data_IF_076710312641
#
_entry.id   IF_076710312641
#
_cell.length_a   1.000
_cell.length_b   1.000
_cell.length_c   1.000
_cell.angle_alpha   90.00
_cell.angle_beta   90.00
_cell.angle_gamma   90.00
#
_symmetry.space_group_name_H-M   'P 1'
#
loop_
_entity.id
_entity.type
_entity.pdbx_description
1 polymer ?
#
# COMPACT_ATOMS: atom_id res chain seq x y z
N UNK A 1 33.28 -50.74 -1.65
CA UNK A 1 32.53 -50.62 -3.15
C UNK A 1 31.68 -49.41 -3.29
N UNK A 2 32.62 -48.49 -3.73
CA UNK A 2 32.38 -46.90 -4.16
C UNK A 2 31.58 -47.17 -5.63
N UNK A 3 30.67 -46.51 -5.76
CA UNK A 3 30.25 -45.63 -7.39
C UNK A 3 30.34 -44.69 -7.47
N UNK A 4 30.78 -44.02 -8.58
CA UNK A 4 31.60 -42.52 -9.21
C UNK A 4 30.71 -42.02 -9.93
N UNK A 5 30.57 -40.62 -10.15
CA UNK A 5 30.43 -39.34 -11.62
C UNK A 5 28.85 -39.28 -11.80
N UNK A 6 28.91 -38.18 -11.76
CA UNK A 6 29.21 -37.31 -13.15
C UNK A 6 28.49 -36.01 -12.88
N UNK A 7 29.36 -34.98 -13.17
CA UNK A 7 29.01 -33.52 -12.95
C UNK A 7 29.39 -33.39 -14.56
N UNK A 8 28.16 -33.23 -15.48
CA UNK A 8 28.37 -32.23 -16.98
C UNK A 8 27.69 -31.39 -17.44
N UNK A 9 28.27 -30.22 -17.31
CA UNK A 9 27.59 -28.85 -18.50
C UNK A 9 27.84 -28.90 -19.67
N UNK A 10 26.89 -28.80 -20.24
CA UNK A 10 26.52 -27.94 -21.41
C UNK A 10 24.85 -28.16 -22.14
N UNK A 11 24.55 -27.05 -23.15
CA UNK A 11 25.16 -25.91 -23.65
C UNK A 11 23.85 -25.09 -23.52
N UNK A 12 24.18 -23.60 -24.13
CA UNK A 12 23.52 -22.77 -23.88
C UNK A 12 22.39 -22.91 -25.48
N UNK A 13 21.35 -22.39 -25.33
CA UNK A 13 20.72 -22.44 -26.66
C UNK A 13 20.95 -20.61 -27.08
N UNK A 14 21.82 -20.62 -27.94
CA UNK A 14 21.84 -19.51 -28.40
C UNK A 14 21.01 -19.71 -30.52
N UNK A 15 19.80 -18.70 -29.77
CA UNK A 15 18.76 -18.73 -30.94
C UNK A 15 18.79 -17.12 -31.30
N UNK A 16 19.49 -17.11 -32.62
CA UNK A 16 19.27 -15.68 -33.02
C UNK A 16 18.01 -15.31 -33.99
N UNK A 17 16.69 -14.88 -34.16
CA UNK A 17 15.77 -14.39 -35.27
C UNK A 17 16.05 -12.72 -35.45
N UNK A 18 17.08 -12.20 -36.21
CA UNK A 18 17.28 -11.46 -37.21
C UNK A 18 15.75 -11.12 -38.08
N UNK A 19 14.39 -10.47 -37.34
CA UNK A 19 13.32 -10.25 -37.87
C UNK A 19 13.53 -9.02 -38.22
N UNK A 20 14.65 -8.38 -38.71
CA UNK A 20 14.45 -6.83 -39.61
C UNK A 20 13.10 -6.51 -40.03
N UNK A 21 12.39 -5.69 -39.12
CA UNK A 21 11.15 -5.05 -39.73
C UNK A 21 11.27 -4.21 -40.85
N UNK A 22 10.64 -4.23 -41.73
CA UNK A 22 11.36 -3.63 -43.26
C UNK A 22 10.88 -2.14 -42.93
N UNK A 23 11.15 -0.89 -43.13
CA UNK A 23 10.98 0.25 -42.86
C UNK A 23 9.81 0.90 -43.63
N UNK A 24 8.83 0.92 -43.47
CA UNK A 24 7.75 1.63 -44.36
C UNK A 24 7.92 3.43 -44.33
N UNK A 25 8.59 3.30 -45.42
CA UNK A 25 8.35 5.28 -45.57
C UNK A 25 7.03 5.59 -46.10
N UNK A 26 6.20 6.21 -45.36
CA UNK A 26 5.16 7.04 -44.97
C UNK A 26 5.42 8.62 -45.03
N UNK A 27 5.77 8.83 -46.42
CA UNK A 27 5.40 10.44 -46.74
C UNK A 27 5.65 11.25 -45.71
N UNK A 28 5.88 12.26 -45.38
CA UNK A 28 6.18 13.13 -44.48
C UNK A 28 4.98 14.32 -44.70
N UNK A 29 4.02 14.36 -43.67
CA UNK A 29 3.49 15.58 -43.25
C UNK A 29 3.58 15.83 -42.09
N UNK A 30 4.51 16.07 -41.46
CA UNK A 30 4.68 17.07 -39.95
C UNK A 30 4.24 18.80 -40.29
N UNK A 31 2.83 18.78 -39.63
CA UNK A 31 1.95 19.89 -39.28
C UNK A 31 3.04 19.98 -37.96
N UNK A 32 4.40 21.23 -38.46
CA UNK A 32 4.73 22.13 -37.19
C UNK A 32 3.78 23.00 -36.66
N UNK A 33 3.57 22.49 -35.78
CA UNK A 33 2.38 23.59 -34.81
C UNK A 33 3.50 24.56 -34.15
N UNK A 34 3.48 25.53 -34.86
CA UNK A 34 4.83 26.49 -34.49
C UNK A 34 3.69 27.53 -33.75
N UNK A 35 3.91 27.23 -32.10
CA UNK A 35 4.04 27.66 -31.02
C UNK A 35 4.55 27.15 -30.01
N UNK A 36 5.62 27.85 -29.80
CA UNK A 36 6.77 27.86 -28.75
C UNK A 36 6.43 28.45 -27.26
N UNK A 37 5.06 28.97 -27.32
CA UNK A 37 4.36 29.37 -25.76
C UNK A 37 3.58 28.92 -25.95
N UNK A 38 2.70 27.86 -26.50
CA UNK A 38 1.11 27.62 -26.34
C UNK A 38 1.40 26.12 -25.73
N UNK A 39 2.49 25.43 -25.46
CA UNK A 39 2.58 24.04 -25.22
C UNK A 39 2.57 23.79 -23.64
N UNK A 40 3.43 24.52 -22.98
CA UNK A 40 3.43 24.65 -21.98
C UNK A 40 2.18 24.69 -20.93
N UNK A 41 1.86 25.97 -21.47
CA UNK A 41 0.07 26.21 -20.41
C UNK A 41 -0.79 24.91 -21.06
N UNK A 42 -1.00 24.40 -22.13
CA UNK A 42 -1.88 23.01 -22.45
C UNK A 42 -1.32 21.97 -21.77
N UNK A 43 -0.31 21.83 -21.69
CA UNK A 43 0.32 20.38 -20.60
C UNK A 43 0.07 20.57 -18.95
N UNK A 44 0.06 22.26 -18.81
CA UNK A 44 -0.55 22.33 -17.50
C UNK A 44 -2.13 21.90 -17.19
N UNK A 45 -2.58 22.85 -18.06
CA UNK A 45 -4.41 22.55 -17.85
C UNK A 45 -4.67 21.07 -18.55
N UNK A 46 -3.93 20.28 -19.42
CA UNK A 46 -4.24 18.32 -19.57
C UNK A 46 -4.18 17.81 -18.35
N UNK A 47 -2.79 18.65 -17.73
CA UNK A 47 -2.26 17.48 -16.52
C UNK A 47 -3.12 17.89 -15.25
N UNK A 48 -4.00 19.02 -15.10
CA UNK A 48 -5.11 19.31 -14.33
C UNK A 48 -5.92 18.77 -14.38
N UNK A 49 -6.83 18.96 -15.78
CA UNK A 49 -7.64 17.66 -16.15
C UNK A 49 -7.33 16.41 -15.56
N UNK A 50 -6.35 15.63 -16.21
CA UNK A 50 -5.93 14.57 -15.65
C UNK A 50 -6.14 14.00 -14.01
N UNK A 51 -5.57 14.61 -13.17
CA UNK A 51 -5.31 15.27 -11.61
C UNK A 51 -6.58 15.24 -11.12
N UNK A 52 -7.35 15.98 -11.90
CA UNK A 52 -8.72 15.89 -11.36
C UNK A 52 -10.09 14.89 -11.77
N UNK A 53 -9.47 13.48 -12.72
CA UNK A 53 -10.53 13.03 -13.30
C UNK A 53 -9.71 12.04 -12.44
N UNK A 54 -8.47 11.70 -11.98
CA UNK A 54 -7.72 10.71 -10.63
C UNK A 54 -8.68 11.22 -9.28
N UNK A 55 -8.69 12.26 -9.06
CA UNK A 55 -9.24 12.49 -7.99
C UNK A 55 -10.37 12.02 -7.41
N UNK A 56 -11.10 12.27 -8.48
CA UNK A 56 -12.78 11.82 -8.59
C UNK A 56 -12.78 10.23 -8.74
N UNK A 57 -12.15 9.09 -8.90
CA UNK A 57 -11.60 7.76 -8.83
C UNK A 57 -11.98 7.69 -7.24
N UNK A 58 -12.63 6.75 -7.27
CA UNK A 58 -12.84 5.99 -5.81
C UNK A 58 -11.83 4.93 -5.62
N UNK A 59 -11.20 4.62 -6.60
CA UNK A 59 -9.83 3.79 -6.36
C UNK A 59 -8.30 4.60 -6.15
N UNK A 60 -8.40 5.67 -6.35
CA UNK A 60 -7.45 6.48 -6.04
C UNK A 60 -6.91 6.90 -4.48
N UNK A 61 -5.43 6.51 -4.32
CA UNK A 61 -5.05 6.16 -3.70
C UNK A 61 -4.00 7.53 -3.17
N UNK A 62 -4.36 8.55 -2.62
CA UNK A 62 -4.00 9.63 -2.14
C UNK A 62 -2.17 9.35 -2.60
N UNK A 63 -1.35 9.77 -2.78
CA UNK A 63 0.23 9.72 -2.67
C UNK A 63 0.92 11.05 -2.49
N UNK A 64 1.81 10.60 -1.53
CA UNK A 64 2.33 12.23 -0.99
C UNK A 64 4.24 11.59 -1.68
N UNK A 65 4.71 13.26 -2.07
CA UNK A 65 5.61 13.09 -2.21
C UNK A 65 7.14 12.72 -1.36
N UNK A 66 8.55 12.17 -1.68
CA UNK A 66 9.46 12.18 -0.46
C UNK A 66 9.61 13.73 0.40
N UNK A 67 9.44 15.10 -0.64
CA UNK A 67 9.48 16.32 0.03
C UNK A 67 8.32 16.78 1.05
N UNK A 68 7.34 16.44 0.28
CA UNK A 68 6.02 16.30 1.30
C UNK A 68 6.26 16.03 2.54
N UNK A 69 6.74 14.69 2.66
CA UNK A 69 6.95 13.57 4.26
C UNK A 69 7.96 14.31 4.66
N UNK A 70 8.86 15.08 4.47
CA UNK A 70 10.44 15.76 5.01
C UNK A 70 9.88 16.84 5.79
N UNK A 71 9.03 17.79 4.77
CA UNK A 71 8.21 19.16 5.33
C UNK A 71 7.41 19.27 6.31
N UNK A 72 6.34 18.25 6.04
CA UNK A 72 5.30 18.27 6.93
C UNK A 72 5.48 17.70 7.99
N UNK A 73 4.92 18.36 9.33
CA UNK A 73 4.71 17.61 10.36
C UNK A 73 3.97 16.72 10.76
N UNK A 74 3.86 15.50 11.02
CA UNK A 74 2.44 14.45 11.09
C UNK A 74 2.66 14.89 12.63
N UNK A 75 1.45 15.30 13.22
CA UNK A 75 0.53 14.48 14.58
C UNK A 75 0.69 12.99 14.56
N UNK A 76 1.68 12.79 15.63
CA UNK A 76 1.23 11.62 16.05
C UNK A 76 -0.03 10.67 16.36
N UNK A 77 -0.54 9.69 16.51
CA UNK A 77 -1.76 9.03 16.59
C UNK A 77 -1.61 8.42 18.24
N UNK A 78 -2.40 9.18 18.98
CA UNK A 78 -2.34 8.52 20.52
C UNK A 78 -2.85 7.12 20.45
N UNK A 79 -2.07 6.08 21.23
CA UNK A 79 -2.17 4.97 21.13
C UNK A 79 -3.72 4.86 21.77
N UNK A 80 -4.27 3.36 21.81
CA UNK A 80 -5.66 3.12 22.48
C UNK A 80 -5.17 2.72 24.00
N UNK A 81 -3.95 1.95 23.90
CA UNK A 81 -3.48 1.44 25.32
C UNK A 81 -1.65 1.92 25.55
N UNK A 82 -1.37 2.58 25.91
CA UNK A 82 -0.48 3.50 26.15
C UNK A 82 0.74 1.87 26.31
N UNK A 83 1.78 1.98 25.21
CA UNK A 83 2.66 0.89 25.19
C UNK A 83 2.33 -0.62 24.58
N UNK A 84 0.78 -0.73 24.19
CA UNK A 84 0.44 -1.88 23.96
C UNK A 84 -0.30 -1.96 22.41
N UNK A 85 -1.03 -0.83 22.34
CA UNK A 85 -1.96 -1.17 21.16
C UNK A 85 -2.29 0.34 20.27
N UNK A 86 -1.72 0.86 19.36
CA UNK A 86 -1.95 1.88 18.87
C UNK A 86 -3.42 1.38 17.49
N UNK A 87 -3.80 3.01 17.22
CA UNK A 87 -4.68 2.74 16.21
C UNK A 87 -4.68 2.27 14.85
N UNK A 88 -5.45 0.88 14.57
CA UNK A 88 -4.22 0.13 13.97
C UNK A 88 -5.89 -0.81 13.42
N UNK A 89 -4.97 -2.13 12.47
CA UNK A 89 -6.11 -3.70 12.51
C UNK A 89 -5.07 -4.72 12.85
N UNK A 90 -5.13 -5.16 13.86
CA UNK A 90 -4.88 -6.37 14.79
C UNK A 90 -5.57 -7.62 14.21
N UNK A 91 -4.36 -8.50 14.42
CA UNK A 91 -5.34 -10.00 14.30
C UNK A 91 -4.46 -10.52 15.73
N UNK A 92 -5.65 -11.21 16.60
CA UNK A 92 -5.35 -12.19 17.71
C UNK A 92 -5.41 -13.66 16.84
N UNK A 93 -4.56 -14.39 17.21
CA UNK A 93 -4.24 -15.56 16.71
C UNK A 93 -4.13 -16.36 17.73
N UNK A 94 -4.85 -18.24 17.61
CA UNK A 94 -4.27 -19.24 19.00
C UNK A 94 -5.05 -20.15 18.91
N UNK A 95 -5.01 -21.32 19.80
CA UNK A 95 -5.70 -22.21 19.80
C UNK A 95 -7.41 -22.19 20.31
N UNK A 96 -8.21 -23.08 19.56
CA UNK A 96 -9.36 -22.93 19.86
C UNK A 96 -9.23 -22.94 21.69
N UNK A 97 -10.28 -22.25 22.46
CA UNK A 97 -10.74 -21.94 23.66
C UNK A 97 -9.42 -21.97 24.77
N UNK A 98 -8.55 -21.05 23.73
CA UNK A 98 -7.43 -20.56 24.81
C UNK A 98 -8.07 -18.83 25.36
N UNK A 99 -8.84 -18.27 25.28
CA UNK A 99 -9.28 -17.16 25.64
C UNK A 99 -9.35 -15.95 24.88
N UNK A 100 -8.84 -16.20 23.56
CA UNK A 100 -9.02 -15.42 22.55
C UNK A 100 -10.30 -14.15 23.06
N UNK A 101 -11.29 -14.28 22.53
CA UNK A 101 -12.65 -13.70 22.42
C UNK A 101 -12.57 -13.18 24.10
N UNK A 102 -12.09 -13.69 24.75
CA UNK A 102 -12.69 -12.91 26.34
C UNK A 102 -11.29 -11.80 26.76
N UNK A 103 -10.03 -11.97 25.99
CA UNK A 103 -9.39 -11.23 26.24
C UNK A 103 -9.41 -9.86 25.21
N UNK A 104 -10.40 -10.09 24.18
CA UNK A 104 -11.10 -9.44 23.16
C UNK A 104 -11.74 -8.14 23.85
N UNK A 105 -12.65 -9.15 24.30
CA UNK A 105 -13.83 -8.35 24.91
C UNK A 105 -13.47 -7.84 26.59
N UNK A 106 -12.32 -8.03 27.15
CA UNK A 106 -11.83 -7.51 28.43
C UNK A 106 -11.09 -6.19 27.39
N UNK A 107 -9.89 -6.18 26.87
CA UNK A 107 -9.58 -4.57 26.13
C UNK A 107 -10.69 -3.67 25.36
N UNK A 108 -11.60 -4.62 25.25
CA UNK A 108 -13.23 -4.13 24.97
C UNK A 108 -13.81 -3.07 26.06
N UNK A 109 -13.92 -3.80 26.91
CA UNK A 109 -14.46 -3.21 28.08
C UNK A 109 -13.52 -1.91 28.65
N UNK A 110 -12.09 -1.77 28.81
CA UNK A 110 -11.36 -1.45 29.87
C UNK A 110 -11.25 0.11 28.91
N UNK A 111 -11.32 -0.30 27.17
CA UNK A 111 -11.26 1.18 26.20
C UNK A 111 -12.34 1.43 26.34
N UNK A 112 -13.62 0.82 26.87
CA UNK A 112 -14.87 2.17 26.66
C UNK A 112 -15.42 2.36 28.29
N UNK A 113 -14.29 1.71 29.10
CA UNK A 113 -14.54 2.61 30.54
C UNK A 113 -13.81 3.60 30.77
N UNK A 114 -12.31 3.60 30.17
CA UNK A 114 -11.02 3.87 30.35
C UNK A 114 -10.32 3.77 31.66
N UNK A 115 -10.71 2.68 32.14
CA UNK A 115 -9.76 2.17 33.02
C UNK A 115 -8.45 1.31 32.73
N UNK A 116 -7.42 1.63 34.05
CA UNK A 116 -6.33 0.76 33.53
C UNK A 116 -6.25 -1.00 32.87
N UNK A 117 -5.44 -1.12 32.17
CA UNK A 117 -5.62 -2.65 31.46
C UNK A 117 -3.75 -2.99 31.94
N UNK A 118 -3.68 -4.01 33.16
CA UNK A 118 -2.20 -4.75 33.28
C UNK A 118 -0.94 -3.42 33.98
N UNK A 119 -2.19 -2.33 34.24
CA UNK A 119 -1.24 -1.00 34.49
C UNK A 119 -0.72 -0.14 33.38
N UNK A 120 -1.39 -1.08 32.25
CA UNK A 120 -1.19 0.62 31.01
C UNK A 120 -2.30 1.22 31.64
N UNK A 121 -1.57 2.19 30.96
CA UNK A 121 -2.46 3.63 30.99
C UNK A 121 -3.70 2.99 29.41
N UNK A 122 -5.17 3.53 29.47
CA UNK A 122 -6.03 3.48 28.27
C UNK A 122 -6.64 4.97 28.24
N UNK A 123 -6.20 4.96 26.85
CA UNK A 123 -7.12 6.33 26.26
C UNK A 123 -8.66 5.76 25.84
N UNK A 124 -9.91 6.31 26.64
CA UNK A 124 -10.79 6.12 26.81
C UNK A 124 -11.82 6.39 25.17
N UNK A 125 -12.47 5.05 24.48
CA UNK A 125 -13.11 5.45 23.00
C UNK A 125 -14.23 4.79 23.15
N UNK A 126 -14.95 5.03 22.10
CA UNK A 126 -16.43 4.20 21.77
C UNK A 126 -16.29 2.79 21.50
N UNK A 127 -16.21 1.45 21.65
CA UNK A 127 -16.24 0.25 20.91
C UNK A 127 -17.47 -0.21 21.38
N UNK A 128 -17.36 -1.06 19.54
CA UNK A 128 -18.38 -1.77 19.19
C UNK A 128 -17.63 -3.25 18.96
N UNK A 129 -18.35 -4.37 19.91
CA UNK A 129 -17.53 -6.00 19.86
C UNK A 129 -18.69 -6.69 19.40
N UNK A 130 -18.54 -7.26 18.29
CA UNK A 130 -19.44 -7.95 17.34
C UNK A 130 -19.05 -9.42 17.91
N UNK A 131 -19.32 -10.59 18.84
CA UNK A 131 -19.39 -11.87 19.33
C UNK A 131 -20.22 -12.65 18.22
N UNK A 132 -19.55 -13.13 16.64
CA UNK A 132 -19.94 -13.95 16.08
C UNK A 132 -20.17 -15.50 16.31
N UNK A 133 -19.33 -15.99 17.20
CA UNK A 133 -19.20 -17.01 17.84
C UNK A 133 -20.14 -17.61 19.17
N UNK A 134 -20.86 -16.81 19.76
CA UNK A 134 -21.97 -16.92 20.81
C UNK A 134 -23.31 -16.92 20.59
N UNK A 135 -23.74 -18.16 20.60
CA UNK A 135 -25.22 -18.45 20.59
C UNK A 135 -25.97 -18.13 21.91
#
# INVERSE_FOLDING_TARGET
>A
MPETNEKTTAPVPSVGADVMQPLSNSTEQSITDDASEVNETKKSFDEMQRMMRRLNDPAYLHTVSMNDLYENVYQSRPPIIDGLLCAGTYLLAGAPKVGKSFLVAQIAYHVSMGIKLWDYEIHKGTVLYLALEDD
#
